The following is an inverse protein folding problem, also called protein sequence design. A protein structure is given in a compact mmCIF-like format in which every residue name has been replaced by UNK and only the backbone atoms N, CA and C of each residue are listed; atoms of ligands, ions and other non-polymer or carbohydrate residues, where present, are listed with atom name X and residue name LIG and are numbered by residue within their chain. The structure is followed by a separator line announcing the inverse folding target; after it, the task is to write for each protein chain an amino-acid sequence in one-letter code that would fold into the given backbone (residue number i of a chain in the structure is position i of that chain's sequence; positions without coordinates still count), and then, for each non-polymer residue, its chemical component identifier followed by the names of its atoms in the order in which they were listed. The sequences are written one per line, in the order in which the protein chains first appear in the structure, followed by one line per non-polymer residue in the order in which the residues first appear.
data_IF_942770572205
#
_entry.id   IF_942770572205
#
_cell.length_a   1.000
_cell.length_b   1.000
_cell.length_c   1.000
_cell.angle_alpha   90.00
_cell.angle_beta   90.00
_cell.angle_gamma   90.00
#
_symmetry.space_group_name_H-M   'P 1'
#
loop_
_entity.id
_entity.type
_entity.pdbx_description
1 polymer ?
#
# COMPACT_ATOMS: atom_id res chain seq x y z
N UNK A 1 -47.13 -64.88 -6.52
CA UNK A 1 -46.53 -65.20 -8.08
C UNK A 1 -45.42 -64.82 -7.82
N UNK A 2 -44.43 -65.78 -7.85
CA UNK A 2 -43.22 -65.90 -8.16
C UNK A 2 -42.41 -64.77 -9.05
N UNK A 3 -41.55 -64.28 -8.61
CA UNK A 3 -40.20 -64.25 -9.62
C UNK A 3 -38.71 -63.60 -9.10
N UNK A 4 -37.49 -64.62 -8.75
CA UNK A 4 -36.39 -64.06 -8.33
C UNK A 4 -36.54 -63.97 -10.11
N UNK A 5 -35.03 -63.41 -10.21
CA UNK A 5 -34.10 -63.36 -10.93
C UNK A 5 -32.28 -62.53 -10.79
N UNK A 6 -32.01 -62.58 -10.45
CA UNK A 6 -30.29 -62.44 -10.20
C UNK A 6 -29.58 -61.79 -11.72
N UNK A 7 -29.25 -60.47 -11.78
CA UNK A 7 -27.71 -60.51 -12.23
C UNK A 7 -26.26 -59.74 -11.65
N UNK A 8 -25.55 -60.62 -11.48
CA UNK A 8 -24.22 -59.91 -11.34
C UNK A 8 -22.92 -59.19 -12.58
N UNK A 9 -22.60 -58.79 -12.21
CA UNK A 9 -20.73 -58.67 -12.67
C UNK A 9 -20.78 -57.33 -13.19
N UNK A 10 -19.88 -56.15 -12.66
CA UNK A 10 -18.42 -56.13 -12.60
C UNK A 10 -18.20 -54.95 -12.13
N UNK A 11 -17.06 -54.79 -11.17
CA UNK A 11 -15.52 -54.66 -11.49
C UNK A 11 -15.61 -53.39 -11.91
N UNK A 12 -14.78 -52.83 -11.05
CA UNK A 12 -13.50 -51.57 -10.88
C UNK A 12 -13.38 -50.51 -11.68
N UNK A 13 -13.12 -49.33 -12.02
CA UNK A 13 -12.34 -48.47 -12.61
C UNK A 13 -12.47 -47.20 -11.94
N UNK A 14 -11.17 -46.88 -11.34
CA UNK A 14 -10.59 -46.00 -10.03
C UNK A 14 -10.64 -44.67 -10.97
N UNK A 15 -11.13 -43.09 -10.54
CA UNK A 15 -10.47 -42.14 -10.56
C UNK A 15 -10.83 -41.34 -9.20
N UNK A 16 -9.66 -41.42 -8.63
CA UNK A 16 -9.54 -40.52 -7.43
C UNK A 16 -9.25 -39.28 -8.38
N UNK A 17 -9.69 -37.94 -8.68
CA UNK A 17 -8.83 -36.91 -8.62
C UNK A 17 -9.16 -36.22 -7.72
N UNK A 18 -8.50 -35.96 -6.56
CA UNK A 18 -7.63 -34.94 -5.74
C UNK A 18 -6.77 -34.97 -5.64
N UNK A 19 -6.74 -33.56 -5.88
CA UNK A 19 -5.37 -32.77 -5.97
C UNK A 19 -5.38 -32.74 -7.89
N UNK A 20 -4.87 -31.50 -8.35
CA UNK A 20 -4.16 -30.68 -7.88
C UNK A 20 -4.91 -29.34 -8.64
N UNK A 21 -6.39 -28.20 -7.97
CA UNK A 21 -6.30 -26.98 -8.65
C UNK A 21 -5.61 -25.95 -8.10
N UNK A 22 -4.09 -26.04 -8.31
CA UNK A 22 -3.24 -24.98 -7.67
C UNK A 22 -2.96 -24.47 -9.48
N UNK A 23 -2.87 -24.30 -10.19
CA UNK A 23 -2.87 -23.52 -11.71
C UNK A 23 -3.83 -22.64 -12.12
N UNK A 24 -3.91 -21.65 -11.55
CA UNK A 24 -4.81 -20.25 -11.98
C UNK A 24 -4.21 -19.31 -11.76
N UNK A 25 -3.32 -18.33 -12.31
CA UNK A 25 -3.47 -16.87 -12.09
C UNK A 25 -2.45 -16.36 -11.49
N UNK A 26 -1.52 -15.97 -11.66
CA UNK A 26 -0.83 -14.61 -11.38
C UNK A 26 0.97 -14.10 -11.48
N UNK A 27 1.45 -14.03 -12.12
CA UNK A 27 3.07 -14.09 -12.40
C UNK A 27 3.77 -14.00 -10.87
N UNK A 28 4.23 -14.94 -10.62
CA UNK A 28 5.13 -15.51 -9.13
C UNK A 28 5.83 -14.21 -9.32
N UNK A 29 5.95 -13.33 -8.75
CA UNK A 29 7.06 -12.30 -8.06
C UNK A 29 8.36 -13.45 -7.62
N UNK A 30 9.40 -13.35 -8.18
CA UNK A 30 10.30 -14.36 -7.22
C UNK A 30 10.38 -14.56 -5.95
N UNK A 31 9.97 -15.27 -5.17
CA UNK A 31 8.98 -15.19 -4.13
C UNK A 31 9.85 -15.72 -2.69
N UNK A 32 11.81 -15.38 -3.43
CA UNK A 32 12.44 -16.15 -2.39
C UNK A 32 12.95 -14.58 -1.32
N UNK A 33 12.72 -13.14 -1.92
CA UNK A 33 13.42 -12.31 -1.41
C UNK A 33 12.26 -11.25 -1.10
N UNK A 34 10.89 -11.53 -1.36
CA UNK A 34 9.28 -10.89 -1.15
C UNK A 34 9.33 -9.35 -1.67
N UNK A 35 8.25 -8.77 -1.71
CA UNK A 35 8.20 -7.74 -2.28
C UNK A 35 7.63 -6.50 -1.47
N UNK A 36 7.87 -5.41 -2.20
CA UNK A 36 7.05 -3.88 -1.37
C UNK A 36 6.71 -3.49 -2.89
N UNK A 37 5.01 -3.42 -2.44
CA UNK A 37 4.06 -2.63 -3.33
C UNK A 37 3.95 -1.00 -2.35
N UNK A 38 4.63 -0.32 -3.40
CA UNK A 38 3.90 1.41 -2.62
C UNK A 38 3.36 2.38 -2.82
N UNK A 39 1.79 2.35 -2.11
CA UNK A 39 1.03 3.33 -2.79
C UNK A 39 1.38 4.75 -2.33
N UNK A 40 1.83 5.89 -3.11
CA UNK A 40 2.17 7.22 -3.31
C UNK A 40 1.45 7.82 -3.40
N UNK A 41 1.54 9.08 -2.81
CA UNK A 41 0.10 10.13 -2.62
C UNK A 41 0.69 11.57 -3.16
N UNK A 42 1.99 11.32 -3.58
CA UNK A 42 2.61 12.35 -3.78
C UNK A 42 3.51 12.36 -5.36
N UNK A 43 2.61 13.12 -6.44
CA UNK A 43 2.97 13.13 -7.47
C UNK A 43 4.43 13.85 -8.04
N UNK A 44 4.87 14.98 -7.01
CA UNK A 44 6.04 15.88 -7.27
C UNK A 44 7.46 15.02 -6.73
N UNK A 45 7.32 14.12 -5.83
CA UNK A 45 8.41 13.13 -6.22
C UNK A 45 8.48 11.83 -6.37
N UNK A 46 7.70 11.43 -7.27
CA UNK A 46 7.83 10.20 -7.87
C UNK A 46 8.96 9.57 -8.27
N UNK A 47 9.94 10.53 -8.97
CA UNK A 47 11.21 9.77 -9.77
C UNK A 47 11.90 9.92 -8.58
N UNK A 48 11.66 10.61 -7.44
CA UNK A 48 13.41 9.94 -6.68
C UNK A 48 12.64 8.71 -5.91
N UNK A 49 11.56 8.58 -5.84
CA UNK A 49 10.86 7.23 -4.96
C UNK A 49 11.42 5.78 -6.11
N UNK A 50 11.16 6.23 -7.41
CA UNK A 50 11.46 5.54 -8.72
C UNK A 50 12.97 5.15 -8.22
N UNK A 51 13.92 6.01 -8.21
CA UNK A 51 15.35 5.69 -7.72
C UNK A 51 15.74 5.14 -6.44
N UNK A 52 14.74 5.45 -5.46
CA UNK A 52 15.28 4.77 -4.31
C UNK A 52 15.08 3.64 -4.23
N UNK A 53 13.75 3.00 -4.87
CA UNK A 53 13.16 1.95 -5.15
C UNK A 53 14.36 1.03 -5.87
N UNK A 54 14.91 1.06 -7.04
CA UNK A 54 15.70 0.76 -7.62
C UNK A 54 17.27 0.52 -6.90
N UNK A 55 17.79 1.52 -6.21
CA UNK A 55 18.83 1.63 -5.15
C UNK A 55 18.64 0.46 -4.59
N UNK A 56 17.36 0.62 -3.45
CA UNK A 56 16.96 -0.54 -2.78
C UNK A 56 16.80 -2.18 -3.35
N UNK A 57 16.12 -2.73 -4.15
CA UNK A 57 16.23 -3.58 -5.29
C UNK A 57 18.17 -3.88 -5.85
N UNK A 58 19.04 -3.14 -6.06
CA UNK A 58 20.02 -3.68 -6.05
C UNK A 58 20.98 -3.88 -5.31
N UNK A 59 20.30 -3.29 -4.32
CA UNK A 59 20.96 -3.79 -3.07
C UNK A 59 20.65 -4.67 -2.42
N UNK A 60 19.43 -5.06 -2.02
CA UNK A 60 19.25 -6.34 -1.62
C UNK A 60 18.57 -7.29 -2.20
N UNK A 61 17.64 -7.34 -3.30
CA UNK A 61 17.24 -8.04 -4.35
C UNK A 61 15.59 -8.22 -4.22
N UNK A 62 15.51 -6.84 -3.07
CA UNK A 62 13.74 -6.88 -2.97
C UNK A 62 13.57 -6.34 -3.91
N UNK A 63 12.33 -6.57 -4.26
CA UNK A 63 11.83 -5.96 -5.58
C UNK A 63 10.71 -5.10 -5.19
N UNK A 64 10.62 -3.39 -5.32
CA UNK A 64 9.99 -2.36 -4.67
C UNK A 64 9.11 -1.97 -6.30
N UNK A 65 7.92 -2.04 -6.38
CA UNK A 65 7.24 -1.33 -7.40
C UNK A 65 6.43 0.08 -6.71
N UNK A 66 6.64 1.16 -7.27
CA UNK A 66 5.97 2.56 -7.05
C UNK A 66 4.73 2.66 -7.49
N UNK A 67 3.74 2.88 -6.56
CA UNK A 67 2.51 3.36 -7.67
C UNK A 67 2.17 5.02 -7.50
N UNK A 68 1.98 5.71 -8.05
CA UNK A 68 1.49 6.93 -7.80
C UNK A 68 0.26 7.57 -8.20
N UNK A 69 -0.85 7.97 -7.82
CA UNK A 69 -2.05 8.16 -7.84
C UNK A 69 -1.99 9.82 -8.80
N UNK A 70 -2.65 10.22 -9.29
CA UNK A 70 -2.93 11.71 -9.54
C UNK A 70 -3.62 12.61 -8.55
N UNK A 71 -3.32 13.75 -8.32
CA UNK A 71 -3.52 14.64 -7.75
C UNK A 71 -4.87 14.67 -6.98
N UNK A 72 -5.80 14.36 -6.24
CA UNK A 72 -6.97 14.77 -5.78
C UNK A 72 -7.53 12.93 -5.84
N UNK A 73 -7.12 11.77 -6.51
CA UNK A 73 -7.62 10.63 -6.72
C UNK A 73 -7.16 9.82 -5.71
N UNK A 74 -6.56 9.66 -4.80
CA UNK A 74 -5.62 8.57 -3.83
C UNK A 74 -6.34 7.85 -3.39
N UNK A 75 -8.13 8.48 -2.49
CA UNK A 75 -8.49 7.52 -1.56
C UNK A 75 -9.32 6.60 -2.66
N UNK A 76 -9.57 6.98 -3.70
CA UNK A 76 -10.62 6.20 -5.08
C UNK A 76 -9.64 5.09 -5.38
N UNK A 77 -8.38 5.57 -5.72
CA UNK A 77 -7.52 4.78 -6.53
C UNK A 77 -7.12 3.36 -5.03
N UNK A 78 -6.17 3.71 -4.05
CA UNK A 78 -6.19 3.28 -2.71
C UNK A 78 -7.47 1.96 -2.38
N UNK A 79 -8.74 2.48 -2.47
CA UNK A 79 -10.11 1.30 -2.57
C UNK A 79 -9.87 0.44 -3.41
N UNK A 80 -9.40 0.79 -4.78
CA UNK A 80 -9.32 -0.38 -5.51
C UNK A 80 -8.21 -1.33 -5.79
N UNK A 81 -6.91 -0.57 -5.42
CA UNK A 81 -5.72 -1.29 -4.68
C UNK A 81 -5.73 -1.82 -3.85
N UNK A 82 -6.40 -1.27 -3.04
CA UNK A 82 -6.74 -2.65 -1.41
C UNK A 82 -7.64 -3.89 -1.91
N UNK A 83 -8.46 -3.51 -2.81
CA UNK A 83 -9.32 -4.73 -3.17
C UNK A 83 -8.53 -5.98 -4.22
N UNK A 84 -7.34 -5.27 -4.71
CA UNK A 84 -6.92 -6.51 -5.11
C UNK A 84 -5.89 -7.79 -4.83
N UNK A 85 -5.67 -9.29 -5.23
CA UNK A 85 -5.20 -9.63 -4.78
C UNK A 85 -4.03 -9.28 -4.41
N UNK A 86 -3.12 -8.52 -4.72
CA UNK A 86 -1.53 -8.36 -4.49
C UNK A 86 -1.72 -6.42 -4.29
N UNK A 87 -2.19 -6.54 -3.18
CA UNK A 87 -2.63 -5.33 -2.01
C UNK A 87 -1.50 -4.78 -2.34
N UNK A 88 -1.38 -2.82 -1.93
CA UNK A 88 -0.20 -2.49 -1.36
C UNK A 88 0.65 -2.98 0.05
N UNK A 89 2.04 -2.78 0.15
CA UNK A 89 2.26 -3.44 1.61
C UNK A 89 3.15 -2.17 1.96
N UNK A 90 2.85 -1.34 1.77
CA UNK A 90 3.28 0.48 2.21
C UNK A 90 2.13 1.28 1.59
N UNK A 91 1.74 2.17 1.92
CA UNK A 91 1.46 3.11 1.81
C UNK A 91 1.01 4.51 2.66
N UNK A 92 1.04 5.55 1.77
CA UNK A 92 1.05 7.21 2.60
C UNK A 92 -0.22 7.25 3.32
N UNK A 93 -0.44 7.98 4.34
CA UNK A 93 -1.28 8.49 4.94
C UNK A 93 -1.07 9.99 5.21
N UNK A 94 -1.91 10.92 5.29
CA UNK A 94 -1.63 12.40 5.31
C UNK A 94 -2.42 13.20 6.32
N UNK A 95 -3.57 12.68 6.79
CA UNK A 95 -4.28 13.30 8.04
C UNK A 95 -5.00 11.76 8.93
N UNK A 96 -5.65 12.54 10.44
CA UNK A 96 -5.99 11.25 10.51
C UNK A 96 -7.19 11.04 9.94
N UNK A 97 -8.41 11.85 9.29
CA UNK A 97 -9.07 10.91 8.47
C UNK A 97 -8.78 9.88 7.58
N UNK A 98 -7.43 10.08 6.90
CA UNK A 98 -7.23 8.78 6.31
C UNK A 98 -6.79 8.03 7.32
N UNK A 99 -6.14 8.19 8.04
CA UNK A 99 -5.84 7.43 9.05
C UNK A 99 -6.97 6.25 9.80
N UNK A 100 -7.81 7.36 10.32
CA UNK A 100 -9.29 6.46 10.65
C UNK A 100 -9.97 5.65 9.57
N UNK A 101 -9.80 6.06 7.98
CA UNK A 101 -9.87 5.31 7.02
C UNK A 101 -9.18 4.03 7.04
N UNK A 102 -8.41 3.81 7.08
CA UNK A 102 -7.16 2.75 6.36
C UNK A 102 -6.21 2.29 8.07
N UNK A 103 -7.14 2.64 9.22
CA UNK A 103 -6.95 1.91 10.55
C UNK A 103 -6.66 0.43 10.36
N UNK A 104 -7.34 -0.31 9.84
CA UNK A 104 -7.59 -1.50 9.79
C UNK A 104 -6.80 -2.82 8.72
N UNK A 105 -5.81 -1.43 8.04
CA UNK A 105 -5.00 -2.22 6.64
C UNK A 105 -3.41 -1.37 7.61
N UNK A 106 -3.58 -1.53 8.78
CA UNK A 106 -2.28 -1.32 9.16
C UNK A 106 -1.90 -1.82 10.17
N UNK A 107 -0.31 -2.27 11.07
CA UNK A 107 -0.14 -3.31 12.23
C UNK A 107 0.62 -1.74 12.69
N UNK A 108 0.96 -2.56 13.79
CA UNK A 108 1.61 -1.52 15.13
C UNK A 108 3.06 -1.90 14.99
N UNK A 109 3.90 -0.39 14.96
CA UNK A 109 5.14 -0.37 14.45
C UNK A 109 6.45 0.13 15.35
N UNK A 110 5.89 0.14 16.56
CA UNK A 110 6.93 0.47 17.31
C UNK A 110 7.96 -0.39 18.07
N UNK A 111 7.64 -1.69 17.94
CA UNK A 111 9.00 -2.47 18.21
C UNK A 111 10.30 -2.79 16.97
N UNK A 112 9.37 -2.77 15.81
CA UNK A 112 10.40 -2.16 14.77
C UNK A 112 11.66 -1.40 14.69
N UNK A 113 12.92 -1.88 13.96
CA UNK A 113 14.01 -1.06 14.05
C UNK A 113 14.27 0.33 13.06
N UNK A 114 12.92 0.08 12.57
CA UNK A 114 12.96 1.50 11.27
C UNK A 114 11.78 2.56 12.01
N UNK A 115 11.23 1.96 13.18
CA UNK A 115 10.57 3.52 14.22
C UNK A 115 11.30 3.57 15.49
N UNK A 116 12.82 2.56 15.53
CA UNK A 116 13.40 3.10 16.45
C UNK A 116 14.29 3.98 16.05
N UNK A 117 14.53 4.25 14.89
CA UNK A 117 15.44 5.52 14.09
C UNK A 117 14.96 6.72 14.07
N UNK A 118 13.15 6.66 14.56
CA UNK A 118 12.69 8.14 15.03
C UNK A 118 13.20 9.31 15.76
N UNK A 119 12.99 10.12 16.04
CA UNK A 119 13.27 11.09 17.15
C UNK A 119 12.46 10.88 17.56
N UNK A 120 12.04 11.81 19.39
CA UNK A 120 11.36 11.77 19.94
C UNK A 120 10.27 12.97 19.44
N UNK A 121 10.37 13.54 18.68
CA UNK A 121 9.20 14.35 17.62
C UNK A 121 8.75 13.43 17.00
N UNK A 122 9.33 12.46 16.24
CA UNK A 122 8.81 11.89 15.32
C UNK A 122 8.03 10.66 15.80
N UNK A 123 8.42 10.46 16.76
CA UNK A 123 7.56 9.12 17.63
C UNK A 123 6.18 9.99 18.06
N UNK A 124 6.31 10.97 18.76
CA UNK A 124 5.34 11.91 19.12
C UNK A 124 4.40 12.11 18.00
N UNK A 125 4.41 12.35 16.90
CA UNK A 125 3.93 12.50 15.71
C UNK A 125 3.00 11.10 14.85
N UNK A 126 3.56 10.13 15.67
CA UNK A 126 3.08 8.88 14.66
C UNK A 126 1.45 9.04 15.17
N UNK A 127 0.56 8.17 14.39
CA UNK A 127 -0.38 8.13 15.21
C UNK A 127 -0.88 6.79 15.62
N UNK A 128 -1.08 6.78 16.72
CA UNK A 128 -1.29 5.45 17.79
C UNK A 128 -3.22 5.74 18.15
N UNK A 129 -3.37 3.75 18.59
CA UNK A 129 -4.76 3.72 18.70
C UNK A 129 -3.91 2.40 20.11
N UNK A 130 -4.63 2.91 21.26
CA UNK A 130 -4.50 2.62 22.67
C UNK A 130 -2.89 2.60 22.86
N UNK A 131 -2.26 3.54 22.86
CA UNK A 131 -0.80 3.36 22.98
C UNK A 131 0.18 2.71 22.16
N UNK A 132 -0.46 2.29 21.02
CA UNK A 132 0.58 1.44 19.84
C UNK A 132 0.53 2.72 19.09
N UNK A 133 1.88 2.28 18.02
CA UNK A 133 2.16 3.18 16.80
C UNK A 133 2.08 2.67 15.92
N UNK A 134 1.51 3.36 15.03
CA UNK A 134 1.27 2.58 14.04
C UNK A 134 1.67 3.62 12.57
N UNK A 135 1.93 4.44 12.81
CA UNK A 135 3.01 4.80 11.36
C UNK A 135 4.16 5.57 11.32
N UNK A 136 5.02 5.54 10.66
CA UNK A 136 6.66 6.00 10.01
C UNK A 136 6.49 7.71 10.00
N UNK A 137 6.10 8.63 10.20
CA UNK A 137 6.57 10.39 10.16
C UNK A 137 7.75 10.22 9.45
N UNK A 138 7.60 10.78 8.33
CA UNK A 138 8.69 11.07 7.35
C UNK A 138 8.42 12.82 6.26
N UNK A 139 7.89 13.38 6.77
CA UNK A 139 7.67 14.46 6.63
C UNK A 139 6.63 15.46 7.69
N UNK A 140 6.93 16.63 7.38
CA UNK A 140 6.31 17.53 7.98
C UNK A 140 5.68 18.57 7.21
N UNK A 141 4.22 18.30 7.24
CA UNK A 141 4.08 19.50 6.19
C UNK A 141 2.50 20.78 6.87
N UNK A 142 3.17 21.91 6.32
CA UNK A 142 2.26 23.28 7.19
C UNK A 142 1.37 23.65 6.18
N UNK A 143 0.37 24.44 6.38
CA UNK A 143 -0.46 25.13 5.10
C UNK A 143 0.25 26.69 6.13
N UNK A 144 0.02 27.45 4.68
CA UNK A 144 0.51 28.88 4.66
C UNK A 144 -0.03 29.50 3.21
N UNK A 145 -0.19 30.86 3.49
CA UNK A 145 -0.02 31.42 2.73
C UNK A 145 1.33 32.04 1.24
N UNK A 146 0.78 31.04 0.13
CA UNK A 146 1.82 31.61 -0.66
C UNK A 146 1.32 32.37 -2.10
N UNK A 147 2.56 33.82 -1.91
CA UNK A 147 1.65 34.92 -3.13
C UNK A 147 2.61 35.00 -3.60
N UNK A 148 2.25 35.91 -4.86
CA UNK A 148 2.97 36.34 -5.98
C UNK A 148 3.66 37.79 -5.60
N UNK A 149 4.77 38.61 -5.09
CA UNK A 149 5.21 39.35 -4.67
C UNK A 149 4.79 40.35 -5.58
N UNK A 150 5.20 40.19 -6.69
CA UNK A 150 4.61 41.20 -7.99
C UNK A 150 3.53 41.72 -8.34
N UNK A 151 2.64 40.95 -8.31
CA UNK A 151 0.72 41.18 -8.34
C UNK A 151 0.73 41.90 -6.85
N UNK A 152 1.28 41.48 -6.13
CA UNK A 152 1.04 42.38 -4.66
C UNK A 152 1.60 43.46 -4.64
N UNK A 153 2.57 43.73 -5.27
CA UNK A 153 3.30 45.20 -5.13
C UNK A 153 2.95 45.85 -6.33
N UNK A 154 2.96 45.41 -7.89
CA UNK A 154 1.68 46.09 -8.62
C UNK A 154 0.51 46.57 -8.20
N UNK A 155 -0.63 45.66 -7.30
CA UNK A 155 -1.75 46.42 -6.78
C UNK A 155 -1.48 47.61 -5.55
N UNK A 156 -0.70 47.39 -4.92
CA UNK A 156 -0.78 48.26 -4.11
C UNK A 156 0.15 49.89 -4.26
N UNK A 157 0.93 49.84 -5.20
CA UNK A 157 1.33 50.69 -6.59
C UNK A 157 -0.02 51.83 -6.92
N UNK A 158 -0.90 50.92 -7.51
CA UNK A 158 -2.07 51.41 -8.15
C UNK A 158 -3.12 52.02 -7.25
N UNK A 159 -3.37 51.67 -5.92
CA UNK A 159 -4.24 52.31 -5.13
C UNK A 159 -3.70 53.64 -4.28
N UNK A 160 -2.27 53.23 -3.80
CA UNK A 160 -1.70 54.58 -3.54
C UNK A 160 -1.40 56.21 -4.44
N UNK A 161 -2.07 56.08 -5.34
CA UNK A 161 -1.82 57.13 -6.77
C UNK A 161 -3.42 57.63 -6.34
#
# INVERSE_FOLDING_TARGET
MNRNITKIIAVATATVLTASLAACGGNSSDSENGHVYFMNNKPEVVDQYKQLAEMYTKKTGVKVDVQTSASGSYDTTMKSELAKSNAPTMFNISGFDQFAKYENYVEPLQDTEVFKLLNDNGKAYSYTIDGKSYTLPYAAEWYGIIYNKKIINDYCKKIMR
#
